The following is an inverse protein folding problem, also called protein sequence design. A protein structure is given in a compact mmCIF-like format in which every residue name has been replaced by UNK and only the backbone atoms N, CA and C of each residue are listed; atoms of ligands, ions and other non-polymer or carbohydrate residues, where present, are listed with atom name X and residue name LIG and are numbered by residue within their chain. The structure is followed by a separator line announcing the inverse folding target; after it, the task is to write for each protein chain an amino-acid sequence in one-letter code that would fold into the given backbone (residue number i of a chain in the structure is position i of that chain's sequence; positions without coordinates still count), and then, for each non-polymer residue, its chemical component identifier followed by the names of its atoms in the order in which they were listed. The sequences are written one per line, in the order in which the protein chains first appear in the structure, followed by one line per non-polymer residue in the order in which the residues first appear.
data_IF_174859960185
#
_entry.id   IF_174859960185
#
_cell.length_a   1.000
_cell.length_b   1.000
_cell.length_c   1.000
_cell.angle_alpha   90.00
_cell.angle_beta   90.00
_cell.angle_gamma   90.00
#
_symmetry.space_group_name_H-M   'P 1'
#
loop_
_entity.id
_entity.type
_entity.pdbx_description
1 polymer ?
#
# COMPACT_ATOMS: atom_id res chain seq x y z
N UNK A 1 -2.01 11.87 2.03
CA UNK A 1 -2.32 12.27 3.49
C UNK A 1 -1.68 13.81 3.41
N UNK A 2 -2.47 14.53 4.57
CA UNK A 2 -2.77 15.89 4.80
C UNK A 2 -1.46 16.30 4.88
N UNK A 3 -0.28 15.58 4.71
CA UNK A 3 1.47 16.22 4.60
C UNK A 3 2.27 15.42 3.36
N UNK A 4 1.38 15.04 2.87
CA UNK A 4 2.16 14.02 2.06
C UNK A 4 2.92 13.16 2.13
N UNK A 5 2.72 12.48 3.59
CA UNK A 5 3.91 11.61 4.01
C UNK A 5 2.54 10.22 3.76
N UNK A 6 1.17 10.27 3.83
CA UNK A 6 0.36 8.91 3.45
C UNK A 6 0.71 8.67 2.45
N UNK A 7 0.58 7.72 2.08
CA UNK A 7 0.34 6.47 0.72
C UNK A 7 -0.68 5.39 0.67
N UNK A 8 -1.29 5.35 -0.19
CA UNK A 8 -2.58 4.01 -0.18
C UNK A 8 -2.00 3.91 -2.11
N UNK A 9 -2.01 2.43 -1.91
CA UNK A 9 -1.73 2.09 -3.55
C UNK A 9 -2.60 0.90 -2.95
N UNK A 10 -3.03 -0.07 -4.12
CA UNK A 10 -3.55 -0.68 -4.86
C UNK A 10 -2.32 -2.32 -5.04
N UNK A 11 -1.90 -2.75 -4.81
CA UNK A 11 -0.56 -3.54 -5.12
C UNK A 11 -1.65 -5.17 -6.13
N UNK A 12 -1.36 -5.14 -7.44
CA UNK A 12 -1.78 -6.21 -7.89
C UNK A 12 -0.80 -7.36 -8.13
N UNK A 13 -1.15 -8.96 -8.45
CA UNK A 13 -0.95 -9.67 -9.08
C UNK A 13 -1.70 -10.34 -10.19
N UNK A 14 -1.06 -11.46 -10.65
CA UNK A 14 -1.77 -12.55 -11.68
C UNK A 14 -3.27 -12.79 -11.07
N UNK A 15 -3.33 -12.98 -9.38
CA UNK A 15 -4.09 -13.46 -8.65
C UNK A 15 -5.26 -12.55 -7.89
N UNK A 16 -4.77 -11.56 -7.43
CA UNK A 16 -5.44 -10.73 -6.42
C UNK A 16 -5.16 -9.35 -6.64
N UNK A 17 -5.95 -8.54 -6.00
CA UNK A 17 -5.59 -6.98 -6.01
C UNK A 17 -5.66 -6.41 -4.33
N UNK A 18 -5.06 -5.91 -3.86
CA UNK A 18 -5.04 -5.96 -1.92
C UNK A 18 -4.69 -4.43 -2.16
N UNK A 19 -6.01 -4.10 -1.28
CA UNK A 19 -5.78 -2.50 -0.82
C UNK A 19 -4.38 -2.11 0.21
N UNK A 20 -3.51 -1.81 -0.19
CA UNK A 20 -2.01 -1.27 0.71
C UNK A 20 -2.41 0.20 1.42
N UNK A 21 -1.90 0.61 2.65
CA UNK A 21 -1.72 1.72 3.37
C UNK A 21 -0.22 1.85 4.18
N UNK A 22 0.10 3.16 3.49
CA UNK A 22 1.56 3.25 4.27
C UNK A 22 1.86 4.63 4.65
N UNK A 23 2.35 4.46 5.82
CA UNK A 23 2.88 6.05 6.49
C UNK A 23 4.49 5.94 6.18
N UNK A 24 4.66 7.47 6.00
CA UNK A 24 5.75 8.05 5.39
C UNK A 24 6.56 7.61 4.23
N UNK A 25 5.52 7.17 3.75
CA UNK A 25 5.65 6.78 2.31
C UNK A 25 5.33 7.88 0.87
N UNK A 26 4.50 8.65 1.09
CA UNK A 26 4.22 9.18 -0.33
C UNK A 26 5.41 9.86 -0.51
N UNK A 27 6.83 10.09 -0.17
CA UNK A 27 7.76 10.31 -0.81
C UNK A 27 7.93 9.26 -2.15
N UNK A 28 7.93 8.19 -2.18
CA UNK A 28 7.87 6.90 -3.09
C UNK A 28 6.74 7.12 -4.16
N UNK A 29 5.73 8.30 -4.49
CA UNK A 29 4.50 7.77 -5.25
C UNK A 29 5.05 7.98 -6.46
N UNK A 30 6.31 8.62 -6.83
CA UNK A 30 6.60 9.34 -8.21
C UNK A 30 7.31 8.01 -8.80
N UNK A 31 8.26 7.18 -7.81
CA UNK A 31 9.09 5.92 -7.99
C UNK A 31 8.11 5.18 -7.88
N UNK A 32 7.03 4.75 -7.51
CA UNK A 32 6.01 3.62 -7.64
C UNK A 32 5.28 3.66 -9.08
N UNK A 33 5.11 4.74 -9.69
CA UNK A 33 4.80 5.09 -11.13
C UNK A 33 5.30 4.57 -11.83
N UNK A 34 6.24 4.54 -11.51
CA UNK A 34 7.77 4.11 -12.86
C UNK A 34 8.15 2.98 -12.55
N UNK A 35 7.62 2.43 -11.45
CA UNK A 35 8.10 0.69 -11.32
C UNK A 35 7.25 -0.19 -11.48
N UNK A 36 7.52 -1.21 -12.20
CA UNK A 36 6.07 -2.33 -12.93
C UNK A 36 5.94 -3.33 -11.72
N UNK A 37 7.78 -3.57 -10.99
CA UNK A 37 7.66 -4.34 -9.90
C UNK A 37 8.88 -4.02 -8.65
N UNK A 38 8.08 -4.32 -7.74
CA UNK A 38 8.80 -4.01 -6.21
C UNK A 38 8.40 -4.97 -5.04
N UNK A 39 9.48 -5.00 -4.20
CA UNK A 39 8.94 -5.43 -3.09
C UNK A 39 8.41 -4.93 -1.88
N UNK A 40 7.39 -5.73 -1.12
CA UNK A 40 7.07 -4.63 -0.08
C UNK A 40 6.50 -6.14 1.39
N UNK A 41 7.08 -5.47 2.20
CA UNK A 41 6.99 -6.27 3.55
C UNK A 41 5.46 -5.29 4.49
N UNK A 42 4.52 -6.52 5.05
CA UNK A 42 3.40 -5.77 5.18
C UNK A 42 2.81 -6.63 6.16
N UNK A 43 1.96 -5.86 7.22
CA UNK A 43 1.06 -6.68 8.00
C UNK A 43 -0.41 -6.66 7.51
N UNK A 44 -0.89 -7.79 7.58
CA UNK A 44 -2.30 -8.15 7.41
C UNK A 44 -3.61 -7.52 8.45
N UNK A 45 -4.67 -6.62 7.72
CA UNK A 45 -5.35 -6.23 9.39
C UNK A 45 -6.71 -6.47 8.44
N UNK A 46 -7.62 -6.24 9.21
CA UNK A 46 -8.87 -6.17 9.08
C UNK A 46 -9.55 -5.00 9.09
N UNK A 47 -10.01 -3.76 8.14
CA UNK A 47 -10.52 -3.05 8.16
C UNK A 47 -12.07 -2.80 8.09
N UNK A 48 -12.52 -2.35 9.30
CA UNK A 48 -14.54 -2.21 9.56
C UNK A 48 -14.60 -0.95 9.43
N UNK A 49 -15.31 -0.28 8.16
CA UNK A 49 -15.91 1.03 8.50
C UNK A 49 -17.19 1.41 7.66
N UNK A 50 -17.99 2.08 8.21
CA UNK A 50 -19.16 2.06 8.40
C UNK A 50 -20.22 0.77 7.85
N UNK A 51 -19.60 -0.65 8.91
CA UNK A 51 -20.40 -1.50 8.66
C UNK A 51 -19.67 -2.18 7.40
N UNK A 52 -18.71 -1.64 7.07
CA UNK A 52 -18.05 -2.68 5.83
C UNK A 52 -16.70 -3.56 6.63
N UNK A 53 -16.20 -4.86 6.29
CA UNK A 53 -14.71 -5.25 6.47
C UNK A 53 -14.12 -5.40 5.40
N UNK A 54 -13.24 -5.10 5.11
CA UNK A 54 -11.95 -5.27 4.48
C UNK A 54 -11.02 -6.12 4.92
N UNK A 55 -9.84 -6.53 3.44
CA UNK A 55 -8.65 -6.95 3.88
C UNK A 55 -7.72 -5.96 3.31
N UNK A 56 -6.98 -5.04 4.79
CA UNK A 56 -6.24 -4.12 3.81
C UNK A 56 -4.73 -4.49 4.69
N UNK A 57 -3.49 -4.29 3.56
CA UNK A 57 -1.90 -4.39 4.06
C UNK A 57 -1.48 -3.17 4.61
N UNK A 58 -1.22 -2.77 5.79
CA UNK A 58 -0.37 -1.55 6.31
C UNK A 58 1.14 -2.07 5.76
N UNK A 59 1.76 -1.29 4.98
CA UNK A 59 2.90 -1.35 4.34
C UNK A 59 4.13 -1.06 5.64
N UNK A 60 5.18 -1.76 5.90
CA UNK A 60 6.22 -1.59 6.83
C UNK A 60 7.45 -1.49 6.29
N UNK A 61 7.40 -1.81 4.86
CA UNK A 61 8.68 -1.69 4.46
C UNK A 61 8.39 -1.61 2.44
N UNK A 62 9.02 -0.31 1.69
CA UNK A 62 8.69 -1.05 0.07
C UNK A 62 10.29 -0.72 -0.50
N UNK A 63 10.77 -1.72 -0.96
CA UNK A 63 12.10 -1.91 -1.94
C UNK A 63 12.07 -2.16 -3.18
N UNK A 64 12.84 -1.75 -3.88
CA UNK A 64 13.07 -1.12 -5.25
C UNK A 64 14.65 -2.12 -5.63
N UNK A 65 14.16 -2.69 -6.99
CA UNK A 65 15.50 -3.21 -7.57
C UNK A 65 16.36 -1.92 -8.26
#
# INVERSE_FOLDING_TARGET
GSGGEHLQLAITDNTAAVRCIGFRFGKLEKKLLESEFFNVAYQPQLNTYNGNTNVEFVLTDIQFE
#
